data_IF_260162284190
#
_entry.id   IF_260162284190
#
_cell.length_a   1.000
_cell.length_b   1.000
_cell.length_c   1.000
_cell.angle_alpha   90.00
_cell.angle_beta   90.00
_cell.angle_gamma   90.00
#
_symmetry.space_group_name_H-M   'P 1'
#
loop_
_entity.id
_entity.type
_entity.pdbx_description
1 polymer ?
#
# COMPACT_ATOMS: atom_id res chain seq x y z
N UNK A 1 13.27 6.34 6.92
CA UNK A 1 12.46 5.36 7.28
C UNK A 1 11.43 4.78 5.95
N UNK A 2 12.02 3.34 5.34
CA UNK A 2 11.24 3.22 4.32
C UNK A 2 9.92 2.11 4.25
N UNK A 3 8.85 2.83 3.91
CA UNK A 3 7.35 2.34 3.86
C UNK A 3 7.11 2.01 2.28
N UNK A 4 6.36 1.57 2.45
CA UNK A 4 4.91 0.86 1.38
C UNK A 4 3.42 0.93 2.01
N UNK A 5 2.82 1.54 0.36
CA UNK A 5 1.35 2.09 0.47
C UNK A 5 0.61 0.70 0.18
N UNK A 6 -0.41 0.72 0.66
CA UNK A 6 -1.40 -0.16 -0.09
C UNK A 6 -2.44 0.25 -0.78
N UNK A 7 -3.13 -0.39 -1.80
CA UNK A 7 -3.95 -0.18 -2.76
C UNK A 7 -4.97 0.91 -2.11
N UNK A 8 -5.48 0.47 -1.06
CA UNK A 8 -6.49 1.24 0.22
C UNK A 8 -6.47 2.42 0.25
N UNK A 9 -5.06 3.21 0.23
CA UNK A 9 -4.24 4.07 0.26
C UNK A 9 -4.57 5.03 -0.78
N UNK A 10 -4.26 4.45 -1.97
CA UNK A 10 -4.18 4.95 -2.86
C UNK A 10 -5.09 5.39 -3.49
N UNK A 11 -6.18 4.39 -3.45
CA UNK A 11 -7.45 4.70 -3.87
C UNK A 11 -8.27 6.11 -2.83
N UNK A 12 -8.31 5.61 -1.61
CA UNK A 12 -8.79 7.18 -1.37
C UNK A 12 -8.15 8.37 -1.83
N UNK A 13 -6.50 8.35 -1.68
CA UNK A 13 -5.77 9.39 -2.15
C UNK A 13 -6.44 9.67 -3.86
N UNK A 14 -6.86 8.72 -4.48
CA UNK A 14 -7.53 9.20 -6.06
C UNK A 14 -9.04 9.27 -6.13
N UNK A 15 -9.62 9.91 -4.72
CA UNK A 15 -10.97 9.75 -4.40
C UNK A 15 -12.08 9.06 -4.12
N UNK A 16 -11.54 7.54 -4.77
CA UNK A 16 -12.53 6.84 -4.46
C UNK A 16 -13.23 6.38 -2.60
N UNK A 17 -14.27 6.22 -2.85
CA UNK A 17 -14.57 5.84 -0.89
C UNK A 17 -14.95 7.51 -0.57
N UNK A 18 -15.29 7.33 1.36
CA UNK A 18 -15.73 8.67 2.09
C UNK A 18 -14.78 9.54 1.75
N UNK A 19 -15.29 10.49 1.76
CA UNK A 19 -14.64 12.15 1.70
C UNK A 19 -13.56 12.36 2.56
N UNK A 20 -13.76 12.06 3.95
CA UNK A 20 -12.61 11.55 5.22
C UNK A 20 -11.71 11.09 4.78
N UNK A 21 -12.04 9.73 3.97
CA UNK A 21 -10.69 8.59 4.25
C UNK A 21 -9.42 9.69 3.01
N UNK A 22 -10.49 10.04 1.91
CA UNK A 22 -9.68 10.31 1.10
C UNK A 22 -9.17 12.05 1.63
N UNK A 23 -9.39 12.62 2.31
CA UNK A 23 -8.64 13.87 2.41
C UNK A 23 -7.48 13.51 3.32
N UNK A 24 -7.45 12.42 4.23
CA UNK A 24 -6.93 12.08 5.08
C UNK A 24 -5.36 11.12 4.44
N UNK A 25 -5.97 10.57 3.43
CA UNK A 25 -4.95 9.34 2.53
C UNK A 25 -3.76 10.61 1.56
N UNK A 26 -4.76 11.81 1.25
CA UNK A 26 -3.84 12.93 0.24
C UNK A 26 -3.10 13.61 0.83
N UNK A 27 -3.32 14.01 2.27
CA UNK A 27 -2.29 14.66 3.28
C UNK A 27 -1.44 13.75 3.85
N UNK A 28 -1.67 12.53 4.42
CA UNK A 28 -0.29 12.01 4.15
C UNK A 28 0.65 11.78 3.37
N UNK A 29 -0.01 11.41 2.16
CA UNK A 29 0.94 11.24 0.94
C UNK A 29 1.62 12.36 0.61
N UNK A 30 0.81 13.33 1.00
CA UNK A 30 2.15 14.71 0.80
C UNK A 30 2.90 15.14 1.34
N UNK A 31 3.18 14.63 2.59
CA UNK A 31 3.66 15.08 4.24
C UNK A 31 4.93 13.86 3.69
N UNK A 32 4.81 12.67 2.90
CA UNK A 32 5.71 11.61 2.99
C UNK A 32 7.05 12.15 2.05
N UNK A 33 8.24 11.33 2.76
CA UNK A 33 9.42 11.58 1.61
C UNK A 33 9.42 10.29 0.69
N UNK A 34 9.76 10.86 -0.73
CA UNK A 34 9.10 10.62 -1.97
C UNK A 34 10.49 9.26 -2.19
N UNK A 35 11.40 9.71 -1.53
CA UNK A 35 12.30 8.47 -1.55
C UNK A 35 12.38 7.60 -0.56
N UNK A 36 11.45 7.55 0.22
CA UNK A 36 11.00 6.70 1.12
C UNK A 36 10.27 5.53 0.96
N UNK A 37 9.40 5.85 0.45
CA UNK A 37 8.11 5.44 -0.65
C UNK A 37 8.70 4.40 -1.40
N UNK A 38 8.10 3.24 -1.14
CA UNK A 38 8.14 2.08 -2.27
C UNK A 38 6.54 1.58 -2.50
N UNK A 39 6.12 1.52 -3.62
CA UNK A 39 4.82 0.83 -4.38
C UNK A 39 4.89 -0.60 -4.80
N UNK A 40 4.52 -1.46 -4.46
CA UNK A 40 4.71 -2.73 -4.94
C UNK A 40 3.61 -2.28 -6.09
N UNK A 41 4.74 -3.31 -7.51
CA UNK A 41 3.81 -3.37 -8.80
C UNK A 41 2.38 -4.15 -8.50
N UNK A 42 2.03 -4.95 -7.81
CA UNK A 42 0.92 -5.50 -7.46
C UNK A 42 -0.35 -4.85 -7.18
N UNK A 43 0.06 -3.33 -6.38
CA UNK A 43 -0.62 -2.41 -5.81
C UNK A 43 -1.14 -1.45 -7.44
N UNK A 44 -0.43 -1.54 -7.98
CA UNK A 44 -0.81 -0.49 -9.27
C UNK A 44 -1.79 -1.43 -10.03
N UNK A 45 -1.49 -2.75 -9.91
CA UNK A 45 -2.51 -3.33 -10.73
C UNK A 45 -3.90 -3.81 -10.05
N UNK A 46 -3.93 -3.50 -8.77
CA UNK A 46 -5.08 -3.63 -8.14
C UNK A 46 -6.00 -2.30 -8.53
N UNK A 47 -5.23 -0.90 -8.10
CA UNK A 47 -5.56 0.54 -8.40
C UNK A 47 -6.13 0.75 -10.02
N UNK A 48 -5.72 0.01 -10.89
CA UNK A 48 -6.35 0.08 -12.33
C UNK A 48 -7.43 -0.57 -11.72
N UNK A 49 -7.91 -1.68 -11.22
CA UNK A 49 -9.16 -2.48 -11.29
C UNK A 49 -10.23 -1.85 -10.45
N UNK A 50 -9.53 -1.26 -9.21
CA UNK A 50 -10.38 -0.09 -8.57
C UNK A 50 -10.89 0.81 -9.40
N UNK A 51 -9.91 1.34 -10.25
CA UNK A 51 -10.74 3.03 -10.64
C UNK A 51 -11.45 2.69 -12.08
N UNK A 52 -10.96 1.69 -12.35
CA UNK A 52 -12.05 0.98 -14.16
C UNK A 52 -13.12 0.42 -13.32
N UNK A 53 -13.25 -0.25 -12.26
CA UNK A 53 -14.55 -0.82 -11.46
C UNK A 53 -15.46 -0.18 -10.55
N UNK A 54 -14.88 0.52 -9.61
CA UNK A 54 -15.45 1.29 -8.96
C UNK A 54 -15.91 2.65 -8.93
N UNK A 55 -14.79 3.22 -9.37
CA UNK A 55 -14.95 4.57 -9.44
C UNK A 55 -15.46 4.88 -10.96
N UNK A 56 -15.83 3.89 -12.16
CA UNK A 56 -15.76 3.90 -13.60
C UNK A 56 -15.23 5.16 -14.52
N UNK A 57 -13.62 5.25 -14.35
CA UNK A 57 -12.84 5.72 -15.12
C UNK A 57 -12.94 4.70 -15.85
N UNK A 58 -12.74 5.31 -17.09
CA UNK A 58 -12.16 5.37 -18.81
C UNK A 58 -10.75 3.87 -18.14
N UNK A 59 -10.48 3.37 -19.25
CA UNK A 59 -9.50 2.47 -18.88
C UNK A 59 -8.20 3.67 -19.72
N UNK A 60 -7.90 4.08 -20.47
CA UNK A 60 -6.81 5.54 -20.35
C UNK A 60 -6.80 6.39 -19.03
N UNK A 61 -7.76 6.81 -18.80
CA UNK A 61 -7.78 7.91 -17.46
C UNK A 61 -7.16 6.97 -16.31
N UNK A 62 -7.35 5.50 -16.33
CA UNK A 62 -6.98 4.98 -15.11
C UNK A 62 -5.54 4.67 -15.21
N UNK A 63 -4.97 3.91 -16.79
CA UNK A 63 -3.70 4.17 -16.72
C UNK A 63 -2.79 5.82 -16.51
N UNK A 64 -3.44 6.49 -16.95
CA UNK A 64 -2.80 7.65 -16.86
C UNK A 64 -1.97 7.78 -15.04
N UNK A 65 -3.65 7.46 -14.31
CA UNK A 65 -3.44 7.56 -13.16
C UNK A 65 -1.91 6.71 -12.49
N UNK A 66 -2.16 5.13 -13.03
CA UNK A 66 -1.12 4.33 -12.43
C UNK A 66 0.28 5.11 -13.03
N UNK A 67 0.59 5.79 -14.35
CA UNK A 67 1.90 6.02 -14.33
C UNK A 67 2.57 7.17 -13.80
N UNK A 68 1.12 8.00 -13.34
CA UNK A 68 1.61 9.37 -12.58
C UNK A 68 1.81 8.47 -11.10
N UNK A 69 1.25 7.52 -10.39
CA UNK A 69 1.99 7.28 -9.42
C UNK A 69 3.52 6.42 -9.20
N UNK A 70 3.67 5.63 -10.18
CA UNK A 70 4.99 5.60 -10.63
C UNK A 70 5.81 6.38 -11.13
N UNK A 71 5.80 7.03 -11.66
CA UNK A 71 6.59 8.48 -11.86
C UNK A 71 6.62 8.96 -10.46
N UNK A 72 6.28 9.26 -9.32
CA UNK A 72 6.43 10.00 -8.07
C UNK A 72 6.99 8.82 -7.35
N UNK A 73 7.01 7.83 -7.15
CA UNK A 73 7.29 6.99 -5.86
C UNK A 73 8.07 5.79 -6.59
N UNK A 74 8.99 5.07 -6.10
CA UNK A 74 9.71 3.92 -6.27
C UNK A 74 9.22 2.89 -6.16
N UNK A 75 8.75 1.54 -7.75
CA UNK A 75 7.82 1.17 -7.81
C UNK A 75 8.73 -0.42 -7.62
N UNK A 76 8.45 -1.43 -6.85
CA UNK A 76 9.03 -2.69 -6.80
C UNK A 76 8.69 -3.76 -7.25
N UNK A 77 8.97 -4.78 -8.12
CA UNK A 77 8.59 -5.86 -8.75
C UNK A 77 8.36 -6.82 -7.74
N UNK A 78 6.99 -7.83 -7.89
CA UNK A 78 7.17 -9.52 -7.20
C UNK A 78 8.34 -10.21 -8.10
N UNK A 79 9.03 -11.19 -6.99
CA UNK A 79 9.93 -12.33 -7.53
C UNK A 79 9.65 -13.68 -7.17
N UNK A 80 10.15 -14.72 -7.90
CA UNK A 80 9.81 -16.03 -7.25
C UNK A 80 10.16 -15.87 -5.74
N UNK A 81 11.23 -15.50 -4.97
CA UNK A 81 11.54 -15.44 -3.97
C UNK A 81 10.09 -14.82 -3.20
N UNK A 82 9.58 -13.52 -3.45
CA UNK A 82 8.89 -13.21 -2.85
C UNK A 82 7.68 -14.04 -2.19
N UNK A 83 7.18 -14.44 -3.38
CA UNK A 83 6.07 -15.35 -4.06
C UNK A 83 6.24 -16.63 -2.91
N UNK A 84 7.44 -17.28 -2.75
CA UNK A 84 7.94 -18.00 -2.14
C UNK A 84 7.34 -17.80 -0.36
N UNK A 85 7.99 -16.97 -0.30
CA UNK A 85 7.93 -16.21 1.08
C UNK A 85 6.37 -16.02 1.12
N UNK A 86 5.50 -15.40 0.37
CA UNK A 86 4.36 -15.23 0.76
C UNK A 86 3.04 -15.92 0.73
N UNK A 87 4.11 -17.58 0.28
CA UNK A 87 3.19 -18.32 0.71
C UNK A 87 3.54 -19.29 1.67
N UNK A 88 4.31 -18.85 2.74
CA UNK A 88 4.69 -19.34 3.81
C UNK A 88 4.04 -18.40 4.76
N UNK A 89 3.91 -17.19 4.68
CA UNK A 89 3.13 -16.18 5.52
C UNK A 89 2.00 -15.80 5.48
N UNK A 90 1.37 -16.65 3.96
CA UNK A 90 -0.40 -17.03 4.02
C UNK A 90 -0.73 -18.16 5.23
N UNK A 91 0.33 -19.25 4.60
CA UNK A 91 -0.11 -20.28 5.92
C UNK A 91 0.35 -20.40 6.82
N UNK A 92 1.00 -19.38 7.78
CA UNK A 92 1.48 -19.02 9.00
C UNK A 92 0.40 -18.36 9.64
N UNK A 93 0.00 -17.35 9.30
CA UNK A 93 -0.91 -16.00 9.48
C UNK A 93 -2.34 -16.25 9.07
N UNK A 94 -2.73 -17.49 8.22
CA UNK A 94 -3.98 -17.14 7.38
C UNK A 94 -4.48 -15.98 6.86
N UNK A 95 -3.54 -15.80 5.87
CA UNK A 95 -3.49 -14.17 4.93
C UNK A 95 -3.97 -14.73 3.99
N UNK A 96 -4.69 -13.94 3.18
CA UNK A 96 -4.72 -13.87 1.50
C UNK A 96 -3.57 -14.00 1.10
N UNK A 97 -3.51 -14.84 -0.61
CA UNK A 97 -2.27 -14.43 -0.22
C UNK A 97 -1.52 -13.09 -1.18
N UNK A 98 -2.40 -12.59 -1.85
CA UNK A 98 -2.03 -11.21 -2.13
C UNK A 98 -2.02 -10.13 -1.36
N UNK A 99 -2.69 -10.36 -0.66
CA UNK A 99 -1.92 -9.57 0.41
C UNK A 99 -0.80 -9.57 1.13
N UNK A 100 -0.55 -11.14 1.47
CA UNK A 100 0.56 -11.61 1.85
C UNK A 100 1.40 -11.01 0.89
N UNK A 101 1.76 -11.21 -0.40
CA UNK A 101 2.67 -10.79 -1.55
C UNK A 101 3.45 -9.40 -1.30
N UNK A 102 1.97 -8.20 -1.01
CA UNK A 102 2.05 -6.99 -0.53
C UNK A 102 3.34 -6.80 0.23
N UNK A 103 2.57 -7.49 1.46
CA UNK A 103 4.29 -7.71 2.58
C UNK A 103 5.34 -8.13 2.10
N UNK A 104 5.53 -9.21 1.42
CA UNK A 104 6.81 -9.68 1.30
C UNK A 104 7.05 -8.46 0.46
N UNK A 105 7.07 -8.74 -0.41
CA UNK A 105 7.74 -7.10 -1.25
C UNK A 105 8.03 -6.08 -0.51
N UNK A 106 6.95 -5.55 0.59
CA UNK A 106 7.76 -4.61 1.11
C UNK A 106 8.47 -4.80 1.88
N UNK A 107 8.91 -5.76 2.32
CA UNK A 107 10.14 -6.60 3.53
C UNK A 107 11.41 -6.64 2.91
N UNK A 108 11.22 -7.54 1.19
CA UNK A 108 11.92 -7.45 0.78
C UNK A 108 12.59 -6.02 -0.27
N UNK A 109 12.38 -4.89 0.04
CA UNK A 109 12.57 -3.62 -0.33
C UNK A 109 13.01 -2.97 1.11
N UNK A 110 13.26 -3.82 1.79
CA UNK A 110 13.61 -3.27 3.50
C UNK A 110 12.61 -2.12 4.32
N UNK A 111 11.19 -2.38 4.00
CA UNK A 111 10.26 -1.22 4.35
C UNK A 111 9.96 -1.54 5.81
N UNK A 112 9.89 -0.81 6.94
CA UNK A 112 9.59 -0.94 7.66
C UNK A 112 8.48 -0.61 8.41
N UNK A 113 7.72 0.07 7.58
CA UNK A 113 6.06 0.23 7.66
C UNK A 113 5.05 -0.26 6.25
N UNK A 114 3.81 -0.54 6.62
CA UNK A 114 3.01 -0.54 5.45
C UNK A 114 2.08 0.25 6.07
N UNK A 115 1.84 0.89 5.55
CA UNK A 115 -0.19 1.50 5.11
C UNK A 115 -1.11 0.74 4.69
N UNK A 116 -1.80 0.54 5.71
CA UNK A 116 -3.19 -0.15 4.80
C UNK A 116 -4.02 -0.25 5.72
N UNK A 117 -5.54 -0.08 5.83
CA UNK A 117 -6.42 -0.46 6.35
C UNK A 117 -6.69 -1.75 6.62
N UNK A 118 -6.69 -2.93 5.52
CA UNK A 118 -6.95 -4.47 5.26
C UNK A 118 -6.64 -5.40 6.04
N UNK A 119 -5.59 -5.05 7.22
CA UNK A 119 -4.42 -5.78 8.14
C UNK A 119 -5.27 -5.00 9.19
N UNK A 120 -4.92 -6.49 10.11
CA UNK A 120 -4.51 -6.19 11.83
C UNK A 120 -4.17 -4.68 12.12
N UNK A 121 -4.40 -4.03 12.81
CA UNK A 121 -3.50 -2.52 12.84
C UNK A 121 -2.63 -2.91 14.14
N UNK A 122 -1.03 -2.51 13.74
CA UNK A 122 0.03 -3.37 14.39
C UNK A 122 0.03 -4.85 13.84
N UNK A 123 -0.42 -5.32 13.16
CA UNK A 123 0.27 -6.54 12.82
C UNK A 123 2.09 -6.66 12.08
N UNK A 124 2.66 -7.14 12.37
CA UNK A 124 4.08 -7.26 12.76
C UNK A 124 5.19 -8.40 11.78
N UNK A 125 5.10 -8.37 11.10
CA UNK A 125 6.38 -9.32 10.48
C UNK A 125 7.49 -9.24 9.52
N UNK A 126 8.62 -9.74 10.13
CA UNK A 126 10.05 -9.62 9.68
C UNK A 126 10.55 -7.96 10.00
N UNK A 127 10.57 -7.24 11.16
CA UNK A 127 10.26 -6.03 11.09
C UNK A 127 9.57 -5.17 10.09
N UNK A 128 8.44 -5.62 9.38
CA UNK A 128 7.59 -4.69 9.09
C UNK A 128 6.74 -4.56 10.55
N UNK A 129 5.73 -3.56 10.06
CA UNK A 129 4.98 -2.93 11.02
C UNK A 129 3.64 -2.71 10.10
N UNK A 130 2.80 -3.41 9.65
CA UNK A 130 1.34 -3.10 9.16
C UNK A 130 0.61 -1.24 10.20
N UNK A 131 0.47 -0.82 9.53
CA UNK A 131 0.11 0.56 10.52
C UNK A 131 -1.67 1.38 9.29
N UNK A 132 -2.96 1.58 10.21
CA UNK A 132 -3.95 1.84 9.77
C UNK A 132 -3.81 3.06 10.25
N UNK A 133 -3.82 4.21 8.74
CA UNK A 133 -3.69 5.58 8.98
C UNK A 133 -5.26 6.16 9.63
N UNK A 134 -6.08 4.69 9.48
CA UNK A 134 -7.74 5.31 9.13
C UNK A 134 -8.23 5.22 10.75
N UNK A 135 -7.13 4.58 11.66
CA UNK A 135 -7.25 3.97 12.96
C UNK A 135 -8.00 4.97 13.99
N UNK A 136 -9.37 4.65 15.01
CA UNK A 136 -9.33 5.88 15.73
C UNK A 136 -8.12 6.08 17.03
N UNK A 137 -7.37 5.27 17.04
CA UNK A 137 -6.20 5.64 17.65
C UNK A 137 -5.12 5.64 17.27
N UNK A 138 -4.21 6.37 16.72
CA UNK A 138 -3.28 6.48 15.59
C UNK A 138 -1.92 5.37 16.39
N UNK A 139 -1.46 4.98 15.69
CA UNK A 139 -0.05 3.83 15.86
C UNK A 139 0.83 4.95 15.81
N UNK A 140 1.85 4.86 16.80
CA UNK A 140 2.88 5.06 17.06
C UNK A 140 3.88 5.58 16.26
N UNK A 141 3.86 4.92 15.35
CA UNK A 141 4.74 4.71 13.76
C UNK A 141 4.02 6.28 12.62
N UNK A 142 2.94 6.41 12.96
CA UNK A 142 2.82 6.89 11.98
C UNK A 142 2.90 8.80 12.24
N UNK A 143 3.62 8.64 13.25
CA UNK A 143 3.95 10.07 13.50
C UNK A 143 5.61 9.89 13.28
N UNK A 144 6.32 9.02 13.00
CA UNK A 144 7.49 9.20 12.63
C UNK A 144 7.59 9.02 11.03
N UNK A 145 6.84 8.79 9.98
CA UNK A 145 6.76 8.59 8.57
C UNK A 145 6.33 9.85 8.46
N UNK A 146 5.99 10.89 8.95
CA UNK A 146 5.02 12.16 8.38
C UNK A 146 5.85 13.71 8.85
#
# INVERSE_FOLDING_TARGET
>A
MRLALDTNILAYAEGVGDAPRSRKAANLIAKLNVSDVVLPAQVLGELYNVLTRKANRSAPGARDAILSWADAFNVADSTYATVVAACDLAAAHQLQFWDALIVTVAVAQQCRVLLSEDFQDGFVWQGLTVVNPFAVKAHALLAQIS
#
